data_IF_944927652346
#
_entry.id   IF_944927652346
#
_cell.length_a   1.000
_cell.length_b   1.000
_cell.length_c   1.000
_cell.angle_alpha   90.00
_cell.angle_beta   90.00
_cell.angle_gamma   90.00
#
_symmetry.space_group_name_H-M   'P 1'
#
loop_
_entity.id
_entity.type
_entity.pdbx_description
1 polymer ?
#
# COMPACT_ATOMS: atom_id res chain seq x y z
N UNK A 1 13.59 -3.44 3.24
CA UNK A 1 14.79 -3.23 2.38
C UNK A 1 15.75 -2.52 3.59
N UNK A 2 16.34 -2.94 4.56
CA UNK A 2 17.08 -2.69 5.99
C UNK A 2 17.69 -1.41 6.26
N UNK A 3 18.46 -0.88 4.91
CA UNK A 3 19.31 0.08 5.23
C UNK A 3 18.44 1.58 4.69
N UNK A 4 17.26 1.09 3.17
CA UNK A 4 16.84 2.36 3.20
C UNK A 4 15.67 2.63 4.28
N UNK A 5 15.22 1.47 4.82
CA UNK A 5 14.56 2.01 6.02
C UNK A 5 15.01 2.56 6.69
N UNK A 6 16.19 1.94 7.60
CA UNK A 6 16.87 3.00 8.65
C UNK A 6 17.49 4.13 8.44
N UNK A 7 17.86 4.56 7.34
CA UNK A 7 18.29 5.66 6.53
C UNK A 7 17.33 6.60 6.16
N UNK A 8 15.88 6.18 6.26
CA UNK A 8 14.78 7.00 5.75
C UNK A 8 14.53 7.42 4.60
N UNK A 9 15.52 7.27 3.61
CA UNK A 9 15.32 7.02 2.37
C UNK A 9 14.77 6.17 2.02
N UNK A 10 13.90 5.52 2.38
CA UNK A 10 12.63 4.29 1.57
C UNK A 10 11.67 5.45 1.26
N UNK A 11 11.00 6.40 2.34
CA UNK A 11 10.33 7.58 1.42
C UNK A 11 10.75 7.77 0.27
N UNK A 12 11.42 8.43 0.06
CA UNK A 12 12.10 8.97 -1.12
C UNK A 12 12.26 7.87 -2.47
N UNK A 13 12.38 6.89 -1.96
CA UNK A 13 11.85 5.58 -3.44
C UNK A 13 10.87 5.36 -3.00
N UNK A 14 10.11 5.03 -2.13
CA UNK A 14 8.77 4.88 -2.27
C UNK A 14 7.74 5.67 -2.71
N UNK A 15 8.06 6.99 -3.01
CA UNK A 15 7.26 8.13 -3.98
C UNK A 15 7.82 7.76 -4.85
N UNK A 16 9.34 7.31 -5.41
CA UNK A 16 9.42 7.60 -6.72
C UNK A 16 8.79 6.18 -7.24
N UNK A 17 8.70 4.78 -7.03
CA UNK A 17 8.06 3.48 -6.98
C UNK A 17 6.59 3.74 -7.64
N UNK A 18 6.34 4.68 -6.77
CA UNK A 18 4.69 4.81 -7.04
C UNK A 18 4.41 5.41 -8.21
N UNK A 19 5.31 6.25 -8.34
CA UNK A 19 4.80 7.45 -9.82
C UNK A 19 5.54 6.51 -11.03
N UNK A 20 6.42 5.56 -10.82
CA UNK A 20 6.74 5.02 -11.82
C UNK A 20 5.87 3.93 -11.99
N UNK A 21 5.50 3.06 -10.96
CA UNK A 21 3.96 2.06 -11.27
C UNK A 21 2.47 3.03 -11.99
N UNK A 22 2.69 3.76 -11.37
CA UNK A 22 1.30 4.66 -12.32
C UNK A 22 1.32 5.14 -13.43
N UNK A 23 2.53 5.57 -13.91
CA UNK A 23 3.13 5.73 -15.22
C UNK A 23 3.02 4.73 -15.98
N UNK A 24 3.28 3.60 -15.62
CA UNK A 24 3.72 2.18 -16.64
C UNK A 24 2.23 2.04 -16.81
N UNK A 25 1.40 1.72 -15.53
CA UNK A 25 0.06 1.55 -15.69
C UNK A 25 -0.53 1.88 -16.57
N UNK A 26 -0.63 3.36 -16.71
CA UNK A 26 -1.23 4.23 -17.57
C UNK A 26 -0.84 4.25 -18.94
N UNK A 27 0.29 3.93 -18.77
CA UNK A 27 0.97 4.01 -20.30
C UNK A 27 0.42 2.27 -21.00
N UNK A 28 0.62 1.35 -20.23
CA UNK A 28 -0.46 0.43 -20.62
C UNK A 28 -1.71 0.08 -21.51
N UNK A 29 -2.22 1.24 -20.50
CA UNK A 29 -3.73 1.35 -20.62
C UNK A 29 -4.00 2.00 -21.77
N UNK A 30 -3.33 2.68 -22.39
CA UNK A 30 -2.98 4.06 -23.19
C UNK A 30 -2.62 2.60 -25.04
N UNK A 31 -1.37 2.04 -24.71
CA UNK A 31 -0.60 1.89 -25.70
C UNK A 31 -1.23 0.67 -26.25
N UNK A 32 -1.76 -0.60 -25.07
CA UNK A 32 -2.02 -1.77 -25.07
C UNK A 32 -3.69 -1.84 -25.30
N UNK A 33 -4.75 -1.19 -24.74
CA UNK A 33 -5.22 -1.55 -24.15
C UNK A 33 -6.05 -2.41 -22.86
N UNK A 34 -5.08 -2.12 -22.44
CA UNK A 34 -5.01 -3.26 -21.22
C UNK A 34 -5.24 -2.49 -19.98
N UNK A 35 -5.92 -2.96 -18.64
CA UNK A 35 -6.00 -2.14 -17.94
C UNK A 35 -5.69 -3.50 -16.83
N UNK A 36 -4.33 -3.35 -15.89
CA UNK A 36 -3.89 -3.79 -15.05
C UNK A 36 -3.90 -3.45 -13.98
N UNK A 37 -4.07 -3.93 -12.97
CA UNK A 37 -4.03 -3.54 -11.74
C UNK A 37 -1.69 -3.23 -11.19
N UNK A 38 -1.66 -2.94 -11.19
CA UNK A 38 0.21 -2.74 -9.95
C UNK A 38 -0.21 -2.76 -8.62
N UNK A 39 0.63 -4.01 -7.82
CA UNK A 39 0.60 -3.75 -6.30
C UNK A 39 1.40 -3.70 -6.25
N UNK A 40 2.08 -2.32 -5.45
CA UNK A 40 3.02 -1.86 -4.50
C UNK A 40 3.04 -1.90 -2.96
N UNK A 41 4.74 -2.32 -2.87
CA UNK A 41 4.61 -2.58 -1.56
C UNK A 41 5.26 -1.77 -0.55
N UNK A 42 4.18 -1.12 0.29
CA UNK A 42 4.65 -0.31 1.55
C UNK A 42 5.65 -0.54 2.61
N UNK A 43 6.41 0.28 3.00
CA UNK A 43 6.98 -0.26 4.04
C UNK A 43 6.46 0.69 5.37
N UNK A 44 7.00 0.40 6.61
CA UNK A 44 6.14 0.78 8.49
C UNK A 44 6.15 2.06 7.90
N UNK A 45 7.40 3.03 7.33
CA UNK A 45 8.48 4.51 7.62
C UNK A 45 7.11 5.12 6.41
N UNK A 46 6.64 4.57 5.78
CA UNK A 46 5.84 5.31 4.96
C UNK A 46 4.23 5.24 5.49
N UNK A 47 3.75 4.15 5.78
CA UNK A 47 2.65 4.25 6.57
C UNK A 47 2.75 4.99 8.03
N UNK A 48 3.99 5.71 8.48
CA UNK A 48 3.44 6.77 9.80
C UNK A 48 3.54 7.86 9.04
N UNK A 49 3.77 8.11 8.08
CA UNK A 49 3.74 9.38 7.79
C UNK A 49 2.45 9.67 7.68
N UNK A 50 2.00 11.32 8.04
CA UNK A 50 0.39 11.65 8.10
C UNK A 50 0.25 12.47 6.40
N UNK A 51 1.33 12.42 5.81
CA UNK A 51 1.76 12.85 4.44
C UNK A 51 1.42 11.98 3.33
N UNK A 52 1.50 10.76 4.07
CA UNK A 52 1.22 9.72 2.65
C UNK A 52 0.36 9.69 1.69
N UNK A 53 -0.73 10.03 2.59
CA UNK A 53 -2.30 9.65 1.89
C UNK A 53 -2.64 10.70 1.04
N UNK A 54 -1.31 12.35 1.26
CA UNK A 54 -1.38 13.31 0.28
C UNK A 54 -0.64 13.20 -1.18
N UNK A 55 0.63 12.37 -0.57
CA UNK A 55 1.50 12.01 -1.15
C UNK A 55 0.92 11.21 -2.64
N UNK A 56 -0.14 9.74 -1.74
CA UNK A 56 -0.71 8.86 -2.87
C UNK A 56 -1.71 10.14 -3.28
N UNK A 57 -2.35 10.94 -3.16
CA UNK A 57 -3.26 10.99 -3.84
C UNK A 57 -3.17 12.45 -5.27
N UNK A 58 -2.07 13.02 -4.61
CA UNK A 58 -1.21 14.14 -5.56
C UNK A 58 -1.24 13.24 -6.75
N UNK A 59 -0.62 12.19 -6.94
CA UNK A 59 0.09 11.00 -7.69
C UNK A 59 -1.22 10.48 -8.73
N UNK A 60 -2.11 10.63 -8.12
CA UNK A 60 -3.18 10.27 -9.10
C UNK A 60 -4.07 11.63 -9.50
N UNK A 61 -4.04 12.13 -9.39
CA UNK A 61 -4.68 13.67 -9.93
C UNK A 61 -3.39 14.13 -10.92
N UNK A 62 -2.28 14.13 -10.50
CA UNK A 62 -1.46 14.62 -11.70
C UNK A 62 -1.74 13.25 -13.02
N UNK A 63 -1.81 12.00 -12.94
CA UNK A 63 -1.44 10.93 -13.93
C UNK A 63 -3.06 10.55 -14.60
N UNK A 64 -4.16 11.26 -13.77
CA UNK A 64 -5.30 11.27 -14.17
C UNK A 64 -5.70 9.56 -14.39
N UNK A 65 -5.05 9.04 -13.19
CA UNK A 65 -5.32 7.54 -13.54
C UNK A 65 -5.95 7.00 -12.44
N UNK A 66 -7.14 5.71 -12.88
CA UNK A 66 -8.05 5.02 -12.00
C UNK A 66 -7.93 4.68 -10.82
N UNK A 67 -7.68 5.45 -9.77
CA UNK A 67 -7.05 4.48 -7.94
C UNK A 67 -7.21 2.83 -8.30
N UNK A 68 -8.23 2.64 -8.67
CA UNK A 68 -8.75 1.05 -8.43
C UNK A 68 -7.84 0.13 -9.56
N UNK A 69 -6.80 0.73 -10.07
CA UNK A 69 -5.66 0.18 -10.74
C UNK A 69 -4.16 0.09 -9.88
N UNK A 70 -4.03 0.98 -8.40
CA UNK A 70 -3.20 0.37 -7.71
C UNK A 70 -3.68 -0.52 -6.47
N UNK A 71 -2.74 -1.38 -6.08
CA UNK A 71 -3.27 -1.72 -4.73
C UNK A 71 -1.68 -1.65 -4.04
N UNK A 72 -2.09 -1.38 -2.56
CA UNK A 72 -1.05 -1.17 -1.36
C UNK A 72 -1.08 -2.58 -0.93
N UNK A 73 0.18 -3.04 -0.81
CA UNK A 73 0.72 -3.92 -0.20
C UNK A 73 1.28 -3.82 1.25
N UNK A 74 1.36 -4.21 1.94
CA UNK A 74 1.55 -3.91 3.76
C UNK A 74 1.52 -5.35 4.29
N UNK A 75 2.69 -5.60 5.09
CA UNK A 75 2.91 -6.74 5.91
C UNK A 75 1.89 -6.25 6.99
N UNK A 76 1.63 -7.71 7.24
CA UNK A 76 1.22 -7.76 9.11
C UNK A 76 1.82 -7.04 9.90
N UNK A 77 3.36 -7.32 10.22
CA UNK A 77 4.34 -6.63 10.94
C UNK A 77 4.29 -4.85 10.84
N UNK A 78 4.50 -4.95 9.35
CA UNK A 78 4.67 -3.16 9.20
C UNK A 78 3.05 -2.38 9.90
N UNK A 79 1.77 -2.92 9.40
CA UNK A 79 0.56 -2.27 9.90
C UNK A 79 1.06 -2.33 11.93
N UNK A 80 1.16 -3.60 12.58
CA UNK A 80 1.24 -4.04 13.69
C UNK A 80 2.14 -2.51 14.40
N UNK A 81 3.16 -2.04 14.04
CA UNK A 81 3.78 -1.23 14.42
C UNK A 81 3.32 -0.02 15.46
N UNK A 82 2.27 0.58 14.95
CA UNK A 82 1.18 1.96 15.08
C UNK A 82 -0.43 1.11 14.57
N UNK A 83 -0.82 0.46 14.92
CA UNK A 83 -1.99 -0.21 13.91
C UNK A 83 -3.76 0.81 14.83
N UNK A 84 -3.46 1.60 15.00
CA UNK A 84 -4.63 2.64 15.20
C UNK A 84 -4.36 3.64 14.23
N UNK A 85 -2.87 4.09 14.28
CA UNK A 85 -2.43 5.10 12.97
C UNK A 85 -2.51 4.93 11.51
N UNK A 86 -2.34 3.12 11.58
CA UNK A 86 -2.27 2.29 10.45
C UNK A 86 -3.56 2.63 9.47
N UNK A 87 -4.46 1.95 10.74
CA UNK A 87 -5.98 1.90 10.14
C UNK A 87 -6.47 2.99 9.62
N UNK A 88 -6.18 4.53 10.35
CA UNK A 88 -7.07 5.54 10.09
C UNK A 88 -6.46 5.53 8.38
N UNK A 89 -5.13 5.45 8.37
CA UNK A 89 -4.34 5.93 7.31
C UNK A 89 -5.01 5.17 5.91
N UNK A 90 -4.84 3.49 5.81
CA UNK A 90 -5.87 2.56 5.36
C UNK A 90 -7.10 3.41 5.07
N UNK A 91 -7.97 3.38 6.15
CA UNK A 91 -8.98 3.79 5.32
C UNK A 91 -9.32 4.99 4.43
N UNK A 92 -8.33 6.14 4.86
CA UNK A 92 -8.39 7.09 4.26
C UNK A 92 -7.23 6.61 2.34
N UNK A 93 -6.90 6.13 2.05
CA UNK A 93 -6.63 5.59 1.13
C UNK A 93 -7.56 5.24 0.45
N UNK A 94 -8.39 3.54 0.91
CA UNK A 94 -9.64 2.94 0.40
C UNK A 94 -10.84 3.75 -0.09
N UNK A 95 -10.77 5.76 0.75
CA UNK A 95 -12.08 5.99 0.51
C UNK A 95 -11.63 7.05 -0.92
N UNK A 96 -10.02 6.89 -1.43
CA UNK A 96 -9.62 7.25 -2.72
C UNK A 96 -10.20 6.09 -3.33
N UNK A 97 -10.23 4.94 -3.14
CA UNK A 97 -10.63 4.02 -4.66
C UNK A 97 -9.48 3.51 -4.31
N UNK A 98 -8.29 3.08 -3.99
CA UNK A 98 -7.31 2.27 -3.42
C UNK A 98 -7.47 1.00 -3.54
N UNK A 99 -6.75 -0.23 -3.86
CA UNK A 99 -7.12 -1.79 -2.96
C UNK A 99 -5.70 -1.53 -1.79
N UNK A 100 -6.37 -2.21 -0.68
CA UNK A 100 -5.34 -2.88 -0.03
C UNK A 100 -5.71 -3.84 -0.13
N UNK A 101 -4.15 -4.52 0.33
CA UNK A 101 -3.74 -6.08 0.48
C UNK A 101 -2.79 -5.80 1.95
N UNK A 102 -2.84 -7.24 2.92
CA UNK A 102 -1.82 -7.63 3.48
C UNK A 102 -0.97 -8.48 3.46
N UNK A 103 0.06 -8.33 3.32
CA UNK A 103 0.99 -10.24 3.34
C UNK A 103 1.36 -10.50 4.81
N UNK A 104 1.60 -11.62 4.57
CA UNK A 104 2.35 -12.53 5.98
C UNK A 104 1.41 -12.99 6.98
N UNK A 105 -0.37 -12.38 6.34
CA UNK A 105 -1.34 -12.58 7.65
C UNK A 105 -0.79 -14.10 8.49
N UNK A 106 -0.49 -13.63 9.83
CA UNK A 106 -0.65 -14.93 10.60
C UNK A 106 0.57 -15.20 10.87
N UNK A 107 1.52 -14.69 11.02
CA UNK A 107 2.84 -14.67 11.26
C UNK A 107 3.29 -13.87 12.57
N UNK A 108 2.51 -12.80 12.75
CA UNK A 108 2.46 -12.06 13.78
C UNK A 108 2.08 -12.27 15.20
N UNK A 109 1.98 -11.85 16.15
CA UNK A 109 1.11 -11.98 17.46
C UNK A 109 -0.34 -11.45 17.43
N UNK A 110 -0.87 -11.33 16.09
CA UNK A 110 -1.94 -10.65 16.11
C UNK A 110 -3.07 -11.28 16.84
N UNK A 111 -3.51 -11.22 17.22
CA UNK A 111 -5.04 -11.57 17.92
C UNK A 111 -6.17 -11.17 16.94
N UNK A 112 -6.30 -12.20 16.25
CA UNK A 112 -7.84 -11.87 15.42
C UNK A 112 -8.92 -10.66 15.75
N UNK A 113 -8.80 -10.20 16.80
CA UNK A 113 -9.43 -9.45 17.08
C UNK A 113 -9.64 -8.28 16.10
N UNK A 114 -8.25 -7.88 15.43
CA UNK A 114 -8.47 -6.51 14.74
C UNK A 114 -8.76 -6.39 13.17
N UNK A 115 -9.19 -8.24 12.79
CA UNK A 115 -9.24 -8.16 11.23
C UNK A 115 -10.95 -8.23 11.18
N UNK A 116 -12.05 -7.76 12.15
CA UNK A 116 -12.79 -7.03 11.93
C UNK A 116 -13.07 -5.82 11.46
N UNK A 117 -12.16 -4.38 11.60
CA UNK A 117 -11.51 -3.91 11.93
C UNK A 117 -10.47 -2.77 11.01
N UNK A 118 -10.21 -3.95 10.25
CA UNK A 118 -9.00 -3.78 8.82
C UNK A 118 -10.01 -2.88 7.61
N UNK A 119 -9.68 -2.06 7.20
CA UNK A 119 -10.26 -1.67 5.80
C UNK A 119 -9.35 -1.80 4.57
N UNK A 120 -9.00 -3.49 4.21
CA UNK A 120 -8.47 -4.12 3.82
C UNK A 120 -9.27 -4.96 2.74
N UNK A 121 -8.84 -5.07 1.01
CA UNK A 121 -9.51 -5.83 0.50
C UNK A 121 -9.26 -7.26 0.20
N UNK A 122 -7.91 -7.90 0.82
CA UNK A 122 -7.30 -9.01 0.63
C UNK A 122 -6.52 -9.07 1.73
N UNK A 123 -6.71 -9.97 2.43
CA UNK A 123 -5.73 -11.08 3.24
C UNK A 123 -4.96 -11.89 2.50
N UNK A 124 -3.59 -12.24 2.45
CA UNK A 124 -3.19 -12.86 2.07
C UNK A 124 -2.21 -13.48 3.15
N UNK A 125 -2.71 -15.50 3.35
CA UNK A 125 -2.15 -16.02 4.45
C UNK A 125 -0.82 -16.69 3.94
N UNK A 126 0.51 -16.25 4.92
CA UNK A 126 1.75 -16.34 4.70
C UNK A 126 1.56 -18.48 4.54
N UNK A 127 2.28 -18.92 3.54
CA UNK A 127 2.38 -19.97 2.83
C UNK A 127 3.08 -21.00 4.33
N UNK A 128 3.80 -20.40 5.45
CA UNK A 128 3.90 -21.46 6.26
C UNK A 128 2.65 -22.12 7.11
N UNK A 129 1.38 -21.66 6.68
CA UNK A 129 0.18 -22.30 7.55
C UNK A 129 -0.71 -23.29 6.10
N UNK A 130 0.18 -23.54 5.30
CA UNK A 130 -0.88 -24.23 3.99
C UNK A 130 -0.18 -25.59 3.88
#
# INVERSE_FOLDING_TARGET
>A
MPIAEETGNIILIGKSVLETACKEVKKREIEEDISLQVSVNISPRQLEQDSFVDVVSTIFNEKNLDPGLLELEITEGAMMHEVDKSIQILFKLRKLGISISIDDFGTGVSSLNYISQLPVDMLKIDQSFV
#
